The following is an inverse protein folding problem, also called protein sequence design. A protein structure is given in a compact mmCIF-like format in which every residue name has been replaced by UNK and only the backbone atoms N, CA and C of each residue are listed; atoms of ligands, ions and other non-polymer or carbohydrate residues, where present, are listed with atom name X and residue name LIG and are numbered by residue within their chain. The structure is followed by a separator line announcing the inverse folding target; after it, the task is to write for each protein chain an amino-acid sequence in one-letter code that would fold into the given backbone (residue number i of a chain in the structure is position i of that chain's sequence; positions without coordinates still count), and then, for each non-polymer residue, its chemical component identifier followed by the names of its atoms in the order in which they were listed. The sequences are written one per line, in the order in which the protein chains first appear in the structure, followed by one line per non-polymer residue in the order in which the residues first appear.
data_IF_041726301200
#
_entry.id   IF_041726301200
#
_cell.length_a   1.000
_cell.length_b   1.000
_cell.length_c   1.000
_cell.angle_alpha   90.00
_cell.angle_beta   90.00
_cell.angle_gamma   90.00
#
_symmetry.space_group_name_H-M   'P 1'
#
loop_
_entity.id
_entity.type
_entity.pdbx_description
1 polymer ?
#
# COMPACT_ATOMS: atom_id res chain seq x y z
N UNK A 1 10.42 -27.70 59.87
CA UNK A 1 11.07 -29.00 58.43
C UNK A 1 11.14 -27.61 56.95
N UNK A 2 12.85 -27.51 56.96
CA UNK A 2 12.91 -27.17 55.65
C UNK A 2 12.97 -27.90 54.76
N UNK A 3 12.81 -28.24 53.20
CA UNK A 3 13.44 -27.24 52.48
C UNK A 3 12.77 -26.63 51.17
N UNK A 4 12.79 -25.53 50.69
CA UNK A 4 14.39 -24.97 50.26
C UNK A 4 14.76 -25.83 48.79
N UNK A 5 13.97 -25.16 47.90
CA UNK A 5 14.82 -25.10 46.24
C UNK A 5 14.60 -23.83 45.95
N UNK A 6 14.78 -21.94 45.14
CA UNK A 6 15.73 -21.63 44.67
C UNK A 6 15.35 -21.93 42.88
N UNK A 7 15.56 -20.54 42.16
CA UNK A 7 16.22 -19.54 42.04
C UNK A 7 15.16 -18.60 40.48
N UNK A 8 14.93 -17.60 40.79
CA UNK A 8 15.54 -16.50 39.81
C UNK A 8 15.72 -16.31 38.77
N UNK A 9 15.02 -15.00 38.00
CA UNK A 9 15.84 -14.28 37.08
C UNK A 9 15.14 -13.39 36.51
N UNK A 10 15.18 -11.80 37.10
CA UNK A 10 14.55 -10.47 36.85
C UNK A 10 14.60 -10.33 35.48
N UNK A 11 13.31 -9.51 34.74
CA UNK A 11 13.60 -8.42 33.89
C UNK A 11 12.71 -6.84 34.36
N UNK A 12 13.52 -6.30 34.63
CA UNK A 12 13.21 -4.75 35.29
C UNK A 12 12.51 -4.17 34.56
N UNK A 13 11.01 -3.66 34.85
CA UNK A 13 10.99 -2.22 35.09
C UNK A 13 11.23 -1.33 33.89
N UNK A 14 9.78 -0.68 33.61
CA UNK A 14 9.72 0.91 33.59
C UNK A 14 8.64 1.43 32.79
N UNK A 15 8.18 1.64 33.77
CA UNK A 15 7.11 2.89 32.75
C UNK A 15 7.32 4.28 32.61
N UNK A 16 6.94 4.75 31.50
CA UNK A 16 6.87 6.41 31.26
C UNK A 16 5.92 6.68 30.19
N UNK A 17 4.88 7.23 30.34
CA UNK A 17 4.24 8.64 30.87
C UNK A 17 4.09 9.45 29.27
N UNK A 18 3.16 9.46 29.16
CA UNK A 18 2.19 10.58 28.27
C UNK A 18 2.87 11.71 27.19
N UNK A 19 1.86 12.29 26.62
CA UNK A 19 1.92 13.37 25.83
C UNK A 19 1.31 14.39 26.29
N UNK A 20 2.10 15.24 26.67
CA UNK A 20 1.55 16.89 27.31
C UNK A 20 2.14 17.90 26.38
N UNK A 21 1.19 18.81 25.74
CA UNK A 21 1.40 19.71 25.29
C UNK A 21 1.59 21.13 26.32
N UNK A 22 2.49 21.70 26.35
CA UNK A 22 3.43 22.79 27.02
C UNK A 22 3.78 23.85 26.18
N UNK A 23 3.68 25.20 26.05
CA UNK A 23 4.21 26.21 25.05
C UNK A 23 5.19 26.79 25.87
N UNK A 24 5.93 27.15 24.88
CA UNK A 24 6.80 28.51 24.79
C UNK A 24 7.71 28.86 26.46
N UNK A 25 9.05 28.86 26.57
CA UNK A 25 9.65 30.22 27.52
C UNK A 25 11.08 29.92 26.79
N UNK A 26 11.84 30.70 26.72
CA UNK A 26 12.91 31.34 26.07
C UNK A 26 14.15 30.41 27.21
N UNK A 27 15.04 29.96 27.07
CA UNK A 27 16.52 30.29 28.14
C UNK A 27 17.40 29.63 26.85
N UNK A 28 18.20 30.88 26.45
CA UNK A 28 19.87 31.09 25.97
C UNK A 28 21.02 30.16 26.46
N UNK A 29 20.71 28.93 26.28
CA UNK A 29 22.41 28.17 26.74
C UNK A 29 22.72 27.72 25.49
N UNK A 30 24.02 28.18 25.15
CA UNK A 30 25.30 27.67 24.37
C UNK A 30 25.68 26.55 24.21
N UNK A 31 24.84 26.33 22.69
CA UNK A 31 25.14 24.74 22.15
C UNK A 31 26.90 24.64 22.07
N UNK A 32 26.79 23.16 22.82
CA UNK A 32 28.54 22.40 22.71
C UNK A 32 27.80 21.42 21.54
N UNK A 33 29.02 21.24 20.57
CA UNK A 33 28.76 20.68 19.43
C UNK A 33 29.03 19.04 20.00
N UNK A 34 28.09 18.44 20.38
CA UNK A 34 28.54 16.76 20.48
C UNK A 34 28.15 16.20 18.94
N UNK A 35 29.44 15.33 18.54
CA UNK A 35 29.13 14.78 17.25
C UNK A 35 28.01 13.97 17.48
N UNK A 36 27.29 13.94 16.46
CA UNK A 36 25.94 13.22 15.82
C UNK A 36 26.90 11.48 16.22
N UNK A 37 26.05 10.90 16.94
CA UNK A 37 25.90 9.68 17.09
C UNK A 37 26.04 8.93 15.39
N UNK A 38 26.85 8.14 14.79
CA UNK A 38 26.65 7.52 13.46
C UNK A 38 25.13 6.87 13.40
N UNK A 39 24.42 6.70 12.90
CA UNK A 39 23.07 6.60 12.24
C UNK A 39 23.21 4.59 12.19
N UNK A 40 22.75 4.46 13.29
CA UNK A 40 22.88 2.32 13.23
C UNK A 40 22.15 2.05 11.31
N UNK A 41 22.12 1.85 11.19
CA UNK A 41 21.71 1.14 9.69
C UNK A 41 19.87 0.72 10.37
N UNK A 42 19.24 1.20 9.72
CA UNK A 42 17.84 0.92 9.99
C UNK A 42 17.38 -0.49 9.55
N UNK A 43 16.97 -1.64 10.09
CA UNK A 43 16.78 -2.60 9.87
C UNK A 43 15.74 -2.67 8.85
N UNK A 44 15.80 -2.83 7.24
CA UNK A 44 15.39 -2.94 6.23
C UNK A 44 13.89 -3.64 6.64
N UNK A 45 12.60 -2.76 7.33
CA UNK A 45 11.28 -3.27 7.51
C UNK A 45 11.16 -4.34 6.15
N UNK A 46 10.59 -5.57 6.09
CA UNK A 46 10.22 -6.25 5.21
C UNK A 46 9.12 -5.99 3.97
N UNK A 47 10.08 -5.11 3.35
CA UNK A 47 9.51 -3.98 2.04
C UNK A 47 8.72 -5.50 0.88
N UNK A 48 7.42 -5.08 0.21
CA UNK A 48 6.98 -6.00 -0.78
C UNK A 48 7.69 -5.80 -2.15
N UNK A 49 7.85 -6.88 -2.55
CA UNK A 49 8.77 -6.89 -3.57
C UNK A 49 7.63 -6.14 -4.80
N UNK A 50 8.55 -5.54 -6.02
CA UNK A 50 7.93 -4.70 -6.63
C UNK A 50 7.05 -5.31 -7.44
N UNK A 51 6.79 -6.83 -7.54
CA UNK A 51 5.57 -7.81 -8.11
C UNK A 51 4.50 -8.17 -7.85
N UNK A 52 5.06 -8.26 -6.42
CA UNK A 52 3.44 -8.52 -5.47
C UNK A 52 3.18 -7.03 -4.90
N UNK A 53 3.97 -5.95 -5.00
CA UNK A 53 3.30 -4.62 -5.16
C UNK A 53 2.55 -4.37 -6.19
N UNK A 54 2.84 -4.76 -7.22
CA UNK A 54 1.60 -4.50 -8.67
C UNK A 54 0.79 -5.58 -8.99
N UNK A 55 1.26 -6.57 -8.09
CA UNK A 55 -0.68 -7.85 -8.06
C UNK A 55 -1.31 -7.22 -7.10
N UNK A 56 -1.22 -6.09 -6.08
CA UNK A 56 -1.77 -5.67 -4.99
C UNK A 56 -2.48 -4.63 -5.51
N UNK A 57 -1.28 -4.09 -6.07
CA UNK A 57 -2.29 -2.55 -6.78
C UNK A 57 -3.32 -2.57 -7.85
N UNK A 58 -2.39 -3.48 -9.03
CA UNK A 58 -3.47 -3.77 -10.05
C UNK A 58 -4.85 -4.58 -9.84
N UNK A 59 -4.60 -5.79 -8.92
CA UNK A 59 -5.77 -6.69 -8.26
C UNK A 59 -6.54 -5.75 -7.51
N UNK A 60 -6.84 -4.49 -7.20
CA UNK A 60 -7.65 -3.36 -6.46
C UNK A 60 -8.26 -2.81 -7.71
N UNK A 61 -7.17 -2.43 -8.79
CA UNK A 61 -8.20 -1.36 -9.61
C UNK A 61 -9.05 -2.83 -10.36
N UNK A 62 -8.51 -3.68 -10.93
CA UNK A 62 -9.20 -4.55 -11.95
C UNK A 62 -10.46 -5.26 -10.62
N UNK A 63 -10.40 -5.69 -9.59
CA UNK A 63 -11.32 -5.88 -8.83
C UNK A 63 -12.75 -4.65 -8.80
N UNK A 64 -12.36 -3.81 -8.68
CA UNK A 64 -13.46 -2.84 -8.71
C UNK A 64 -14.13 -2.36 -10.06
N UNK A 65 -12.94 -2.75 -11.10
CA UNK A 65 -13.73 -2.47 -12.01
C UNK A 65 -15.03 -3.59 -12.48
N UNK A 66 -14.87 -4.98 -12.00
CA UNK A 66 -15.38 -6.03 -12.17
C UNK A 66 -16.49 -5.78 -11.10
N UNK A 67 -16.63 -5.12 -10.16
CA UNK A 67 -17.64 -4.83 -9.41
C UNK A 67 -18.53 -4.04 -9.88
N UNK A 68 -17.89 -2.66 -10.36
CA UNK A 68 -18.67 -1.90 -11.26
C UNK A 68 -19.50 -2.50 -12.33
N UNK A 69 -18.96 -3.55 -12.93
CA UNK A 69 -19.78 -4.32 -14.28
C UNK A 69 -20.92 -4.97 -13.51
N UNK A 70 -20.42 -5.54 -12.48
CA UNK A 70 -21.20 -6.56 -11.87
C UNK A 70 -22.58 -5.66 -11.49
N UNK A 71 -22.76 -4.72 -10.72
CA UNK A 71 -23.03 -3.75 -9.71
C UNK A 71 -24.22 -2.65 -10.18
N UNK A 72 -23.69 -2.50 -11.82
CA UNK A 72 -24.10 -1.40 -12.37
C UNK A 72 -24.66 -1.63 -14.25
N UNK A 73 -25.15 -2.93 -14.21
CA UNK A 73 -25.54 -3.85 -15.63
C UNK A 73 -26.16 -2.67 -16.65
N UNK A 74 -26.79 -2.09 -16.35
CA UNK A 74 -27.80 -0.68 -16.82
C UNK A 74 -26.76 0.05 -17.57
N UNK A 75 -25.93 0.15 -17.19
CA UNK A 75 -24.77 1.24 -17.82
C UNK A 75 -24.21 0.36 -19.04
N UNK A 76 -24.05 -0.36 -19.37
CA UNK A 76 -23.31 -1.38 -19.97
C UNK A 76 -24.91 -1.93 -21.18
N UNK A 77 -26.11 -2.37 -21.22
CA UNK A 77 -27.51 -2.35 -21.95
C UNK A 77 -27.74 -1.56 -22.98
N UNK A 78 -26.79 -0.29 -22.47
CA UNK A 78 -27.21 0.90 -23.81
C UNK A 78 -26.26 0.54 -25.03
N UNK A 79 -25.15 0.03 -24.93
CA UNK A 79 -24.01 -0.21 -25.68
C UNK A 79 -24.26 -1.57 -26.41
N UNK A 80 -23.47 -0.94 -28.01
CA UNK A 80 -23.92 -2.46 -29.18
C UNK A 80 -22.82 -3.71 -28.88
N UNK A 81 -21.90 -3.28 -28.13
CA UNK A 81 -20.77 -3.82 -27.27
C UNK A 81 -20.56 -4.64 -25.85
N UNK A 82 -22.09 -3.84 -25.42
CA UNK A 82 -22.25 -3.84 -23.83
C UNK A 82 -21.77 -4.47 -23.05
N UNK A 83 -22.79 -5.74 -23.28
CA UNK A 83 -23.00 -7.45 -22.47
C UNK A 83 -21.10 -7.76 -22.81
N UNK A 84 -20.42 -8.10 -24.17
CA UNK A 84 -19.40 -8.35 -23.82
C UNK A 84 -18.30 -7.41 -22.68
N UNK A 85 -18.28 -6.02 -23.03
CA UNK A 85 -17.67 -4.94 -22.24
C UNK A 85 -17.73 -5.66 -21.07
N UNK A 86 -19.02 -5.71 -20.51
CA UNK A 86 -19.47 -6.28 -18.92
C UNK A 86 -18.88 -7.40 -18.67
N UNK A 87 -19.00 -8.70 -19.74
CA UNK A 87 -18.48 -9.43 -19.27
C UNK A 87 -17.01 -9.77 -18.83
N UNK A 88 -16.30 -8.88 -19.84
CA UNK A 88 -14.84 -8.44 -19.84
C UNK A 88 -14.53 -7.84 -18.58
N UNK A 89 -14.95 -6.67 -18.02
CA UNK A 89 -14.90 -6.42 -16.88
C UNK A 89 -15.19 -7.18 -15.55
N UNK A 90 -16.17 -8.16 -15.42
CA UNK A 90 -16.53 -8.81 -14.74
C UNK A 90 -15.34 -10.18 -14.61
N UNK A 91 -14.91 -10.67 -15.63
CA UNK A 91 -13.74 -11.37 -15.55
C UNK A 91 -12.57 -10.64 -15.01
N UNK A 92 -12.21 -9.47 -14.96
CA UNK A 92 -10.95 -8.79 -14.70
C UNK A 92 -11.19 -8.51 -13.35
N UNK A 93 -12.66 -8.66 -12.72
CA UNK A 93 -13.23 -8.63 -11.13
C UNK A 93 -12.73 -9.77 -10.63
N UNK A 94 -12.41 -11.21 -11.43
CA UNK A 94 -12.01 -12.56 -10.88
C UNK A 94 -10.80 -12.36 -10.78
N UNK A 95 -9.80 -11.76 -12.07
CA UNK A 95 -8.39 -11.89 -11.75
C UNK A 95 -8.20 -11.48 -10.75
N UNK A 96 -8.87 -9.78 -10.64
CA UNK A 96 -7.67 -8.92 -9.55
C UNK A 96 -8.66 -9.21 -8.19
N UNK A 97 -9.44 -9.95 -7.76
CA UNK A 97 -9.90 -10.94 -7.20
C UNK A 97 -8.07 -11.90 -6.41
N UNK A 98 -7.88 -12.68 -7.55
CA UNK A 98 -6.76 -14.27 -7.60
C UNK A 98 -5.36 -12.83 -6.93
N UNK A 99 -5.28 -11.83 -7.42
CA UNK A 99 -4.15 -11.25 -7.92
C UNK A 99 -4.06 -10.29 -6.51
N UNK A 100 -5.25 -10.06 -5.87
CA UNK A 100 -4.97 -9.28 -4.43
C UNK A 100 -4.84 -10.61 -3.20
N UNK A 101 -5.82 -11.89 -3.68
CA UNK A 101 -5.23 -12.72 -3.23
C UNK A 101 -4.16 -13.36 -2.55
N UNK A 102 -3.06 -13.41 -3.83
CA UNK A 102 -1.79 -13.75 -3.54
C UNK A 102 -0.96 -12.94 -3.41
N UNK A 103 -1.14 -11.61 -3.55
CA UNK A 103 -0.69 -10.52 -2.72
C UNK A 103 -0.89 -10.41 -1.79
N UNK A 104 -1.64 -10.71 -0.80
CA UNK A 104 -1.94 -10.82 0.77
C UNK A 104 -1.38 -12.02 0.89
N UNK A 105 -1.36 -13.08 0.28
CA UNK A 105 -0.82 -14.46 1.05
C UNK A 105 1.28 -14.27 0.92
N UNK A 106 1.50 -13.46 -0.22
CA UNK A 106 2.80 -12.73 -0.10
C UNK A 106 3.42 -12.33 1.40
N UNK A 107 2.50 -11.07 1.07
CA UNK A 107 2.54 -10.12 2.37
C UNK A 107 2.65 -10.32 3.49
N UNK A 108 1.33 -11.41 4.19
CA UNK A 108 2.08 -12.24 5.25
C UNK A 108 2.79 -13.27 5.24
N UNK A 109 3.20 -13.97 4.11
CA UNK A 109 4.98 -14.62 4.22
C UNK A 109 5.73 -13.69 4.82
N UNK A 110 5.39 -12.32 4.64
CA UNK A 110 6.54 -11.38 5.26
C UNK A 110 6.28 -10.28 6.74
N UNK A 111 4.85 -10.80 7.14
CA UNK A 111 4.60 -10.64 8.29
C UNK A 111 4.22 -8.97 8.34
N UNK A 112 3.72 -8.81 6.62
CA UNK A 112 2.65 -7.51 6.76
C UNK A 112 1.23 -7.79 6.86
N UNK A 113 0.09 -7.00 7.20
CA UNK A 113 -1.24 -7.06 7.59
C UNK A 113 -2.02 -6.74 5.90
N UNK A 114 -3.14 -7.30 5.64
CA UNK A 114 -3.53 -6.99 4.43
C UNK A 114 -3.66 -5.61 4.03
N UNK A 115 -4.11 -5.08 4.93
CA UNK A 115 -4.11 -3.39 4.75
C UNK A 115 -2.69 -2.66 4.22
N UNK A 116 -1.78 -3.43 5.05
CA UNK A 116 -0.67 -2.46 4.62
C UNK A 116 0.34 -2.78 3.34
N UNK A 117 0.10 -4.16 2.65
CA UNK A 117 0.04 -4.70 1.16
C UNK A 117 -0.85 -4.16 0.66
N UNK A 118 -2.48 -4.14 0.60
CA UNK A 118 -2.88 -2.96 0.12
C UNK A 118 -2.69 -1.86 0.11
N UNK A 119 -2.18 -0.86 0.70
CA UNK A 119 -1.43 0.16 0.38
C UNK A 119 -0.18 0.44 -0.21
N UNK A 120 0.49 -0.39 0.34
CA UNK A 120 1.67 -0.39 -0.52
C UNK A 120 1.93 -0.79 -2.25
N UNK A 121 0.80 -1.52 -2.60
CA UNK A 121 0.51 -1.98 -3.96
C UNK A 121 -0.24 -0.76 -4.65
N UNK A 122 -1.48 0.05 -3.90
CA UNK A 122 -2.03 1.48 -4.18
C UNK A 122 -0.79 2.46 -4.76
N UNK A 123 -0.07 2.66 -3.25
CA UNK A 123 1.07 3.76 -3.61
C UNK A 123 1.78 3.69 -4.53
N UNK A 124 2.33 2.22 -4.87
CA UNK A 124 3.73 1.95 -5.62
C UNK A 124 2.74 1.63 -7.24
N UNK A 125 1.54 1.79 -7.17
CA UNK A 125 1.03 1.57 -8.89
C UNK A 125 0.70 2.90 -9.68
N UNK A 126 0.32 3.99 -8.29
CA UNK A 126 0.28 5.22 -8.21
C UNK A 126 1.28 5.85 -8.72
N UNK A 127 2.51 5.37 -8.01
CA UNK A 127 3.88 5.96 -7.97
C UNK A 127 4.44 6.10 -9.63
N UNK A 128 3.90 4.33 -10.42
CA UNK A 128 4.22 4.32 -11.52
C UNK A 128 3.39 5.47 -12.51
N UNK A 129 2.41 5.51 -12.04
CA UNK A 129 1.51 5.90 -12.82
C UNK A 129 1.31 7.69 -13.39
N UNK A 130 1.97 7.96 -12.34
CA UNK A 130 2.78 9.67 -11.95
C UNK A 130 3.91 9.70 -12.93
N UNK A 131 4.71 8.60 -13.00
CA UNK A 131 6.33 9.05 -13.87
C UNK A 131 5.77 9.02 -15.14
N UNK A 132 4.82 7.91 -15.76
CA UNK A 132 4.57 7.83 -17.07
C UNK A 132 3.76 8.94 -18.24
N UNK A 133 3.25 9.76 -16.65
CA UNK A 133 2.39 11.20 -17.55
C UNK A 133 3.51 12.32 -18.04
N UNK A 134 3.46 12.12 -19.08
CA UNK A 134 4.37 13.49 -19.81
C UNK A 134 3.44 14.52 -20.58
N UNK A 135 4.28 15.94 -20.52
CA UNK A 135 2.86 16.62 -21.44
C UNK A 135 1.69 17.12 -20.83
N UNK A 136 1.01 16.68 -20.06
CA UNK A 136 -0.01 16.67 -19.60
C UNK A 136 -0.23 18.55 -19.65
N UNK A 137 -1.43 18.73 -20.37
CA UNK A 137 -1.88 20.58 -20.46
C UNK A 137 -2.28 20.78 -19.70
N UNK A 138 -3.37 20.20 -18.53
CA UNK A 138 -3.79 20.33 -17.27
C UNK A 138 -3.97 19.18 -16.44
N UNK A 139 -4.32 18.81 -15.54
CA UNK A 139 -4.70 18.54 -14.09
C UNK A 139 -5.40 17.19 -14.60
N UNK A 140 -6.30 17.55 -15.53
CA UNK A 140 -7.82 16.72 -16.02
C UNK A 140 -6.78 15.74 -17.25
N UNK A 141 -6.44 16.12 -17.87
CA UNK A 141 -5.41 15.66 -18.87
C UNK A 141 -4.46 14.69 -18.08
N UNK A 142 -4.06 15.18 -17.26
CA UNK A 142 -2.84 13.95 -16.44
C UNK A 142 -3.43 13.13 -15.78
N UNK A 143 -4.82 13.31 -15.16
CA UNK A 143 -5.10 12.35 -14.50
C UNK A 143 -5.81 11.26 -15.71
N UNK A 144 -6.36 11.84 -16.78
CA UNK A 144 -6.28 10.78 -17.77
C UNK A 144 -5.63 10.19 -18.21
N UNK A 145 -4.57 10.82 -18.48
CA UNK A 145 -3.69 10.04 -18.85
C UNK A 145 -2.67 8.55 -18.16
N UNK A 146 -2.76 8.94 -16.93
CA UNK A 146 -1.88 8.55 -15.25
C UNK A 146 -3.54 6.81 -15.50
N UNK A 147 -5.01 7.31 -15.70
CA UNK A 147 -5.52 6.22 -15.92
C UNK A 147 -5.62 5.61 -16.84
N UNK A 148 -5.13 5.89 -18.22
CA UNK A 148 -5.10 4.80 -19.25
C UNK A 148 -3.62 3.72 -19.37
N UNK A 149 -2.86 4.85 -18.68
CA UNK A 149 -1.40 3.96 -18.23
C UNK A 149 -1.78 2.89 -17.13
N UNK A 150 -2.29 3.36 -16.21
CA UNK A 150 -2.84 2.00 -15.49
C UNK A 150 -3.86 1.07 -16.17
N UNK A 151 -4.80 0.93 -16.82
CA UNK A 151 -5.35 0.19 -17.00
C UNK A 151 -4.56 -0.49 -17.97
N UNK A 152 -4.10 -0.08 -19.18
CA UNK A 152 -2.76 -0.87 -19.71
C UNK A 152 -1.76 -1.89 -19.24
N UNK A 153 -1.34 -1.40 -18.05
CA UNK A 153 -0.62 -1.84 -17.02
C UNK A 153 -1.33 -3.20 -16.61
N UNK A 154 -2.14 -2.69 -15.76
CA UNK A 154 -2.68 -4.03 -15.19
C UNK A 154 -3.60 -4.86 -16.31
N UNK A 155 -4.40 -4.63 -17.02
CA UNK A 155 -4.90 -5.34 -17.90
C UNK A 155 -4.03 -6.22 -19.26
N UNK A 156 -2.84 -5.97 -19.29
CA UNK A 156 -2.64 -6.20 -20.82
C UNK A 156 -2.88 -5.64 -21.76
N UNK A 157 -3.83 -4.80 -21.91
CA UNK A 157 -4.23 -4.27 -23.06
C UNK A 157 -3.32 -3.26 -23.53
N UNK A 158 -2.55 -3.57 -24.44
CA UNK A 158 -1.92 -2.16 -25.12
C UNK A 158 -0.37 -2.96 -25.77
N UNK A 159 -0.37 -3.80 -26.14
CA UNK A 159 0.95 -4.66 -26.80
C UNK A 159 0.46 -4.85 -28.25
#
# INVERSE_FOLDING_TARGET
MRPSCLIAASLAVSALVAPAFANAADVNVKAQVAPLPAAKPLATAPTLSAATSEKAGCGAVLLILGKVADGYPEVFAKQSNGKTVQSMLSAFGFKGKAMLDEAFAEGGALGLTPSQTYEAGVASLLSLAKSEVTGASDPSAAGRQASMVLMKRCTGMGG
#
